data_IF_848308829287
#
_entry.id   IF_848308829287
#
_cell.length_a   1.000
_cell.length_b   1.000
_cell.length_c   1.000
_cell.angle_alpha   90.00
_cell.angle_beta   90.00
_cell.angle_gamma   90.00
#
_symmetry.space_group_name_H-M   'P 1'
#
loop_
_entity.id
_entity.type
_entity.pdbx_description
1 polymer ?
#
# COMPACT_ATOMS: atom_id res chain seq x y z
N UNK A 1 -5.28 -9.49 5.27
CA UNK A 1 -5.28 -7.94 4.45
C UNK A 1 -4.17 -7.43 3.28
N UNK A 2 -4.89 -6.76 2.56
CA UNK A 2 -4.07 -5.91 2.16
C UNK A 2 -3.07 -4.82 2.87
N UNK A 3 -1.77 -4.34 2.48
CA UNK A 3 -1.70 -3.09 3.12
C UNK A 3 -0.64 -2.04 1.85
N UNK A 4 -1.53 -1.20 2.09
CA UNK A 4 -1.11 -0.03 1.06
C UNK A 4 0.22 0.19 1.76
N UNK A 5 0.67 1.04 0.70
CA UNK A 5 2.18 2.11 0.48
C UNK A 5 1.77 2.95 1.68
N UNK A 6 0.52 3.81 1.98
CA UNK A 6 0.80 4.69 3.09
C UNK A 6 0.83 4.42 4.84
N UNK A 7 0.55 2.93 4.61
CA UNK A 7 0.78 2.20 5.75
C UNK A 7 1.85 1.82 6.21
N UNK A 8 2.32 1.09 5.20
CA UNK A 8 3.78 0.84 5.16
C UNK A 8 5.24 1.88 5.42
N UNK A 9 4.53 3.05 4.87
CA UNK A 9 5.77 4.00 5.19
C UNK A 9 5.50 4.57 6.40
N UNK A 10 4.03 5.05 7.27
CA UNK A 10 3.86 5.49 8.47
C UNK A 10 4.41 4.35 9.27
N UNK A 11 4.60 2.84 9.29
CA UNK A 11 5.25 2.02 10.13
C UNK A 11 7.12 2.20 9.87
N UNK A 12 7.40 2.83 8.76
CA UNK A 12 9.20 3.02 8.41
C UNK A 12 9.31 4.60 8.81
N UNK A 13 8.47 5.15 9.12
CA UNK A 13 8.99 6.27 9.34
C UNK A 13 8.72 6.43 11.18
N UNK A 14 8.08 5.51 11.71
CA UNK A 14 7.53 5.54 13.00
C UNK A 14 6.74 6.81 13.72
N UNK A 15 5.86 7.12 12.79
CA UNK A 15 4.83 8.13 12.85
C UNK A 15 3.50 7.25 13.61
N UNK A 16 3.06 7.82 14.56
CA UNK A 16 1.61 7.84 15.55
C UNK A 16 0.77 6.60 15.66
N UNK A 17 0.67 6.16 14.14
CA UNK A 17 -0.17 4.81 13.50
C UNK A 17 0.65 3.84 14.20
N UNK A 18 2.07 3.61 13.82
CA UNK A 18 2.55 2.44 13.73
C UNK A 18 2.66 1.46 14.26
N UNK A 19 2.07 1.86 15.64
CA UNK A 19 1.86 0.64 16.70
C UNK A 19 0.35 -0.14 16.52
N UNK A 20 -0.68 0.71 15.77
CA UNK A 20 -1.71 -0.04 15.79
C UNK A 20 -1.67 -0.47 14.37
N UNK A 21 -0.99 -0.37 13.74
CA UNK A 21 -0.79 -0.77 12.11
C UNK A 21 0.07 -2.26 12.20
N UNK A 22 0.94 -2.11 13.00
CA UNK A 22 1.96 -3.33 13.68
C UNK A 22 0.84 -4.28 14.12
N UNK A 23 0.18 -3.66 15.52
CA UNK A 23 -0.66 -4.95 15.50
C UNK A 23 -1.76 -5.69 15.01
N UNK A 24 -2.66 -4.51 13.64
CA UNK A 24 -3.65 -4.99 13.03
C UNK A 24 -2.92 -6.35 12.16
N UNK A 25 -1.48 -5.60 11.53
CA UNK A 25 -1.04 -6.90 10.59
C UNK A 25 -0.60 -8.44 11.54
N UNK A 26 0.05 -7.98 12.15
CA UNK A 26 0.25 -9.08 13.41
C UNK A 26 -0.85 -10.15 13.62
N UNK A 27 -1.51 -9.93 13.69
CA UNK A 27 -3.09 -10.85 14.08
C UNK A 27 -3.53 -11.02 12.45
N UNK A 28 -3.23 -10.76 11.61
CA UNK A 28 -4.24 -11.14 9.77
C UNK A 28 -3.81 -12.40 10.14
N UNK A 29 -4.37 -13.23 9.38
CA UNK A 29 -3.81 -15.08 9.08
C UNK A 29 -2.85 -14.33 6.99
N UNK A 30 -3.71 -13.41 6.70
CA UNK A 30 -3.40 -12.44 5.40
C UNK A 30 -2.81 -11.51 5.29
N UNK A 31 -1.55 -11.24 4.67
CA UNK A 31 -0.05 -10.02 4.35
C UNK A 31 -0.17 -9.78 3.38
N UNK A 32 -0.73 -9.43 2.49
CA UNK A 32 -0.37 -8.77 1.25
C UNK A 32 0.11 -7.27 0.84
N UNK A 33 0.62 -7.46 0.07
CA UNK A 33 1.03 -6.03 -0.70
C UNK A 33 1.27 -6.33 -1.83
N UNK A 34 0.70 -5.56 -2.84
CA UNK A 34 1.29 -5.06 -4.44
C UNK A 34 2.69 -5.04 -4.94
N UNK A 35 2.98 -5.35 -5.65
CA UNK A 35 4.24 -5.26 -6.24
C UNK A 35 4.18 -4.10 -6.79
N UNK A 36 3.35 -3.08 -7.26
CA UNK A 36 3.32 -1.93 -7.51
C UNK A 36 3.34 -0.48 -6.54
N UNK A 37 2.95 -0.95 -5.06
CA UNK A 37 2.61 -0.55 -3.89
C UNK A 37 4.15 -0.46 -3.21
N UNK A 38 4.98 -1.93 -3.10
CA UNK A 38 6.18 -1.74 -2.95
C UNK A 38 7.03 -1.14 -3.56
N UNK A 39 7.37 -0.78 -4.49
CA UNK A 39 7.85 -0.06 -5.78
C UNK A 39 7.46 1.58 -5.70
N UNK A 40 6.08 1.51 -5.49
CA UNK A 40 5.96 3.19 -4.76
C UNK A 40 6.48 3.82 -3.92
N UNK A 41 6.24 2.72 -2.97
CA UNK A 41 7.09 2.74 -1.03
C UNK A 41 8.77 3.13 -1.64
N UNK A 42 9.39 1.92 -2.31
CA UNK A 42 11.16 2.16 -2.40
C UNK A 42 11.38 3.89 -3.21
N UNK A 43 10.46 3.91 -4.35
CA UNK A 43 10.82 5.55 -4.86
C UNK A 43 11.12 6.66 -3.64
N UNK A 44 9.63 6.19 -2.61
CA UNK A 44 9.39 7.48 -1.52
C UNK A 44 10.63 7.64 -0.69
N UNK A 45 10.99 6.48 -0.09
CA UNK A 45 12.17 6.40 0.54
C UNK A 45 13.22 6.67 0.25
N UNK A 46 14.01 6.15 -1.17
CA UNK A 46 15.06 6.71 -1.71
C UNK A 46 15.09 8.40 -2.22
N UNK A 47 13.87 8.67 -2.25
CA UNK A 47 13.94 10.19 -2.64
C UNK A 47 14.10 10.78 -1.05
N UNK A 48 13.61 10.85 -0.04
CA UNK A 48 13.13 10.89 1.29
C UNK A 48 15.06 10.91 1.84
N UNK A 49 15.34 9.77 2.05
CA UNK A 49 17.23 9.39 2.26
C UNK A 49 18.28 10.36 1.37
N UNK A 50 17.78 10.66 -0.01
CA UNK A 50 18.70 11.44 -1.36
C UNK A 50 19.58 10.06 -1.30
N UNK A 51 20.85 10.77 -2.74
CA UNK A 51 21.21 9.83 -3.33
C UNK A 51 22.20 8.48 -2.44
N UNK A 52 22.96 9.41 -1.39
CA UNK A 52 24.28 8.80 -0.84
C UNK A 52 23.31 7.21 -0.11
N UNK A 53 22.44 7.67 0.77
CA UNK A 53 21.87 6.56 1.54
C UNK A 53 20.19 5.76 0.53
N UNK A 54 20.33 6.14 -0.45
CA UNK A 54 19.38 5.24 -1.18
C UNK A 54 19.38 4.30 -1.19
N UNK A 55 20.56 3.49 -1.26
CA UNK A 55 20.88 1.50 -1.38
C UNK A 55 20.23 1.36 0.05
N UNK A 56 20.52 1.98 1.12
CA UNK A 56 20.54 1.65 2.65
C UNK A 56 18.99 2.20 2.87
N UNK A 57 18.21 3.07 2.28
CA UNK A 57 17.06 2.80 2.46
C UNK A 57 16.12 1.93 1.53
N UNK A 58 16.79 1.35 0.67
CA UNK A 58 16.16 0.09 -0.63
C UNK A 58 15.98 -0.94 0.67
N UNK A 59 17.18 -1.53 1.14
CA UNK A 59 17.80 -2.45 2.23
C UNK A 59 16.61 -2.46 3.19
N UNK A 60 16.67 -1.51 3.75
CA UNK A 60 15.44 -1.35 5.24
C UNK A 60 14.10 -1.58 4.92
N UNK A 61 13.87 -1.12 3.61
CA UNK A 61 12.13 -1.15 3.04
C UNK A 61 11.83 -3.01 2.89
N UNK A 62 13.13 -3.82 2.34
CA UNK A 62 13.06 -5.23 2.52
C UNK A 62 12.98 -5.61 3.61
N UNK A 63 14.01 -4.71 4.45
CA UNK A 63 13.61 -5.64 5.59
C UNK A 63 12.46 -5.79 6.48
N UNK A 64 11.76 -4.75 6.34
CA UNK A 64 10.74 -3.99 7.11
C UNK A 64 9.53 -5.31 6.01
N UNK A 65 9.76 -5.40 5.12
CA UNK A 65 8.62 -6.11 4.45
C UNK A 65 8.38 -7.97 5.33
N UNK A 66 10.04 -8.01 5.17
CA UNK A 66 10.36 -9.79 6.09
C UNK A 66 9.84 -9.43 7.38
N UNK A 67 9.72 -8.52 7.98
CA UNK A 67 9.68 -8.11 9.78
C UNK A 67 8.43 -8.51 9.88
N UNK A 68 7.34 -7.40 8.76
CA UNK A 68 6.18 -7.74 8.73
C UNK A 68 5.31 -8.89 8.22
N UNK A 69 6.34 -9.87 7.84
CA UNK A 69 6.03 -10.70 6.86
C UNK A 69 4.79 -10.67 6.02
N UNK A 70 4.95 -9.58 4.95
CA UNK A 70 4.27 -8.91 3.97
C UNK A 70 4.83 -10.13 2.79
N UNK A 71 3.57 -10.94 1.91
CA UNK A 71 3.98 -11.46 0.95
C UNK A 71 3.78 -10.58 -0.51
N UNK A 72 5.10 -10.04 -1.85
CA UNK A 72 4.64 -9.69 -2.19
C UNK A 72 3.61 -10.18 -3.45
N UNK A 73 2.89 -9.48 -3.79
CA UNK A 73 1.18 -10.21 -4.67
C UNK A 73 1.81 -8.99 -6.44
N UNK A 74 2.51 -10.01 -7.55
CA UNK A 74 2.30 -9.87 -8.77
C UNK A 74 1.38 -8.79 -9.35
N UNK A 75 1.35 -7.83 -9.92
CA UNK A 75 0.57 -6.92 -11.07
C UNK A 75 -0.07 -8.04 -11.58
N UNK A 76 -1.13 -8.56 -12.17
CA UNK A 76 -1.47 -9.07 -13.22
C UNK A 76 -2.06 -8.40 -14.07
N UNK A 77 -2.61 -8.77 -15.52
CA UNK A 77 -3.67 -7.90 -16.20
C UNK A 77 -4.68 -8.11 -16.03
N UNK A 78 -5.61 -9.11 -15.26
CA UNK A 78 -6.97 -8.78 -14.72
C UNK A 78 -6.90 -7.11 -13.65
N UNK A 79 -5.54 -7.23 -12.71
CA UNK A 79 -5.68 -5.93 -11.59
C UNK A 79 -5.51 -4.78 -12.28
N UNK A 80 -5.01 -4.90 -13.43
CA UNK A 80 -4.40 -3.41 -14.84
C UNK A 80 -6.45 -3.13 -14.88
N UNK A 81 -6.99 -3.70 -15.12
CA UNK A 81 -8.29 -3.56 -15.68
C UNK A 81 -9.08 -3.22 -14.46
N UNK A 82 -8.90 -3.83 -12.95
CA UNK A 82 -9.47 -3.21 -11.74
C UNK A 82 -9.05 -2.17 -11.63
N UNK A 83 -7.66 -1.74 -11.65
CA UNK A 83 -7.18 -0.50 -11.57
C UNK A 83 -7.72 0.65 -12.30
N UNK A 84 -7.58 0.29 -13.61
CA UNK A 84 -8.26 1.29 -14.38
C UNK A 84 -10.10 1.75 -13.98
N UNK A 85 -10.54 0.75 -13.69
CA UNK A 85 -12.16 0.77 -13.21
C UNK A 85 -12.18 1.83 -12.01
N UNK A 86 -11.47 1.64 -11.22
CA UNK A 86 -11.23 2.46 -9.46
C UNK A 86 -10.82 3.54 -10.03
N UNK A 87 -9.65 3.91 -10.75
CA UNK A 87 -9.42 5.73 -11.60
C UNK A 87 -10.20 5.98 -12.37
N UNK A 88 -11.28 5.29 -12.90
CA UNK A 88 -12.44 5.99 -13.47
C UNK A 88 -13.37 6.28 -12.24
N UNK A 89 -13.61 5.42 -11.36
CA UNK A 89 -14.81 5.58 -10.16
C UNK A 89 -14.34 6.53 -9.46
N UNK A 90 -12.98 6.50 -8.73
CA UNK A 90 -12.37 6.91 -7.65
C UNK A 90 -11.30 7.70 -8.09
N UNK A 91 -11.17 7.92 -9.10
CA UNK A 91 -9.56 8.88 -9.23
C UNK A 91 -8.92 10.19 -8.91
N UNK A 92 -7.93 10.84 -8.52
CA UNK A 92 -7.89 12.06 -8.81
C UNK A 92 -8.49 13.02 -9.77
N UNK A 93 -9.12 13.76 -9.35
CA UNK A 93 -9.90 14.73 -10.32
C UNK A 93 -11.31 14.17 -10.85
N UNK A 94 -11.73 13.00 -10.23
CA UNK A 94 -13.20 12.47 -10.82
C UNK A 94 -13.86 12.22 -10.06
N UNK A 95 -13.49 12.19 -8.25
CA UNK A 95 -14.00 11.46 -7.00
C UNK A 95 -13.02 12.64 -5.89
N UNK A 96 -13.68 12.59 -4.55
CA UNK A 96 -13.04 13.03 -3.44
C UNK A 96 -12.38 11.89 -2.65
N UNK A 97 -12.42 10.61 -3.36
CA UNK A 97 -11.30 10.05 -2.53
C UNK A 97 -10.13 9.98 -3.78
N UNK A 98 -10.11 10.86 -4.80
CA UNK A 98 -8.73 11.02 -5.38
C UNK A 98 -7.59 10.11 -5.61
N UNK A 99 -7.81 8.94 -6.07
CA UNK A 99 -7.18 7.76 -5.67
C UNK A 99 -6.01 7.86 -7.16
N UNK A 100 -4.82 8.21 -6.50
CA UNK A 100 -3.70 7.99 -7.20
C UNK A 100 -3.64 6.92 -8.02
N UNK A 101 -2.35 6.79 -8.67
CA UNK A 101 -2.01 5.58 -9.29
C UNK A 101 -1.06 4.36 -8.77
N UNK A 102 -0.65 4.60 -7.25
CA UNK A 102 -0.56 3.78 -7.01
C UNK A 102 -1.14 2.88 -5.93
N UNK A 103 -2.36 3.54 -5.74
CA UNK A 103 -3.70 3.71 -4.81
C UNK A 103 -4.44 2.72 -5.69
N UNK A 104 -4.63 2.98 -6.68
CA UNK A 104 -5.29 1.81 -7.70
C UNK A 104 -4.98 0.14 -7.88
N UNK A 105 -3.42 0.05 -7.55
CA UNK A 105 -3.22 -0.77 -7.43
C UNK A 105 -3.13 -1.79 -6.21
N UNK A 106 -3.59 -1.20 -5.28
CA UNK A 106 -3.57 -1.55 -3.70
C UNK A 106 -5.70 -1.86 -3.78
N UNK A 107 -5.76 -1.04 -4.66
CA UNK A 107 -7.48 -1.39 -4.46
C UNK A 107 -7.82 -2.05 -5.27
N UNK A 108 -6.87 -2.80 -6.55
CA UNK A 108 -7.17 -3.78 -7.39
C UNK A 108 -6.68 -4.79 -6.65
N UNK A 109 -5.88 -5.21 -5.73
CA UNK A 109 -5.61 -6.23 -5.19
C UNK A 109 -6.50 -6.66 -4.35
N UNK A 110 -7.09 -5.64 -3.43
CA UNK A 110 -8.19 -5.63 -1.95
C UNK A 110 -9.63 -6.33 -2.83
N UNK A 111 -9.66 -5.82 -4.33
CA UNK A 111 -11.03 -6.53 -5.02
C UNK A 111 -10.78 -7.87 -5.53
N UNK A 112 -9.60 -7.95 -5.90
CA UNK A 112 -9.17 -9.10 -6.27
C UNK A 112 -9.52 -10.31 -5.65
N UNK A 113 -9.08 -10.04 -4.09
CA UNK A 113 -8.84 -10.95 -3.17
C UNK A 113 -9.72 -10.94 -2.05
N UNK A 114 -10.83 -10.02 -2.19
CA UNK A 114 -11.84 -10.10 -1.36
C UNK A 114 -11.26 -9.49 -0.17
N UNK A 115 -10.22 -8.53 0.15
CA UNK A 115 -9.47 -8.68 1.54
C UNK A 115 -9.62 -6.93 1.81
N UNK A 116 -9.52 -6.31 3.30
CA UNK A 116 -9.76 -5.60 3.31
C UNK A 116 -8.41 -4.57 3.31
N UNK A 117 -8.45 -3.40 3.50
CA UNK A 117 -7.22 -2.61 2.90
C UNK A 117 -6.74 -1.88 4.10
N UNK A 118 -5.69 -1.90 4.56
CA UNK A 118 -4.80 -1.15 5.83
C UNK A 118 -4.25 0.20 5.12
N UNK A 119 -4.46 1.02 5.75
CA UNK A 119 -3.88 2.42 4.91
C UNK A 119 -4.02 3.53 5.82
N UNK A 120 -3.10 4.71 6.29
CA UNK A 120 -3.37 5.98 6.38
C UNK A 120 -4.15 7.04 5.57
N UNK A 121 -4.55 7.89 5.74
CA UNK A 121 -5.23 8.92 5.30
C UNK A 121 -7.28 8.66 5.43
N UNK A 122 -7.58 9.39 3.99
CA UNK A 122 -8.97 9.25 3.60
C UNK A 122 -9.01 8.21 2.99
N UNK A 123 -8.64 8.06 1.89
CA UNK A 123 -8.83 8.26 0.32
C UNK A 123 -9.58 6.79 -0.11
N UNK A 124 -9.00 5.81 0.79
CA UNK A 124 -9.98 4.32 0.27
C UNK A 124 -11.05 4.62 1.15
N UNK A 125 -11.23 5.24 2.73
CA UNK A 125 -12.24 5.59 3.57
C UNK A 125 -13.77 5.79 2.25
N UNK A 126 -13.33 6.11 1.48
CA UNK A 126 -14.62 6.47 0.28
C UNK A 126 -14.80 5.98 -0.74
N UNK A 127 -14.29 4.64 -1.03
CA UNK A 127 -14.38 4.01 -2.00
C UNK A 127 -15.26 2.93 -1.73
N UNK A 128 -15.51 2.04 -2.38
CA UNK A 128 -16.13 0.61 -1.72
C UNK A 128 -15.39 -0.37 -1.00
N UNK A 129 -14.16 -0.42 -0.61
CA UNK A 129 -13.36 -1.52 0.18
C UNK A 129 -13.74 -1.39 1.41
N UNK A 130 -13.75 -2.43 1.70
CA UNK A 130 -13.40 -2.93 3.71
C UNK A 130 -12.03 -2.16 4.04
N UNK A 131 -12.10 -1.18 4.98
CA UNK A 131 -11.01 -0.72 6.09
C UNK A 131 -10.71 -2.03 7.11
N UNK A 132 -9.26 -2.47 7.10
CA UNK A 132 -8.69 -3.36 8.22
C UNK A 132 -8.94 -2.60 9.12
#
# INVERSE_FOLDING_TARGET
MIVDTSALLAIAWDEPERGRFEDAIEVDPVRLISAASVFEGAIVMMRRAGRAAAAQALARLHELLEQLGLEIEPVSAAQVRIAEAAYLSFGKGMHPAALNFGDCFAYALAKETGEAILFKGDDFSRTDLVSA
#
